data_IF_209573391696
#
_entry.id   IF_209573391696
#
_cell.length_a   1.000
_cell.length_b   1.000
_cell.length_c   1.000
_cell.angle_alpha   90.00
_cell.angle_beta   90.00
_cell.angle_gamma   90.00
#
_symmetry.space_group_name_H-M   'P 1'
#
loop_
_entity.id
_entity.type
_entity.pdbx_description
1 polymer ?
#
# COMPACT_ATOMS: atom_id res chain seq x y z
N UNK A 1 -1.65 3.00 24.02
CA UNK A 1 -1.83 3.83 23.10
C UNK A 1 -0.76 4.21 21.84
N UNK A 2 0.52 3.94 22.68
CA UNK A 2 1.65 4.05 21.73
C UNK A 2 2.02 3.08 21.00
N UNK A 3 1.94 1.88 21.39
CA UNK A 3 2.35 0.40 20.63
C UNK A 3 1.14 -0.07 19.82
N UNK A 4 0.15 0.38 20.00
CA UNK A 4 -1.02 -0.23 18.52
C UNK A 4 -0.50 0.55 17.25
N UNK A 5 -0.53 1.89 17.66
CA UNK A 5 -0.10 2.93 16.63
C UNK A 5 0.93 2.39 15.87
N UNK A 6 1.91 2.18 16.48
CA UNK A 6 3.53 1.36 16.08
C UNK A 6 2.90 0.81 15.19
N UNK A 7 2.71 -0.51 15.65
CA UNK A 7 2.79 -1.83 15.03
C UNK A 7 1.57 -1.68 14.23
N UNK A 8 0.30 -0.74 13.71
CA UNK A 8 -0.70 0.04 12.84
C UNK A 8 0.28 0.22 11.71
N UNK A 9 1.56 1.30 11.90
CA UNK A 9 2.21 1.68 10.97
C UNK A 9 3.60 1.31 10.69
N UNK A 10 4.15 -0.19 11.27
CA UNK A 10 4.71 -0.83 10.52
C UNK A 10 4.08 -1.94 9.30
N UNK A 11 2.70 -2.37 10.10
CA UNK A 11 2.22 -3.10 9.20
C UNK A 11 1.53 -2.28 7.82
N UNK A 12 1.38 -1.16 7.63
CA UNK A 12 1.18 -0.04 6.64
C UNK A 12 2.81 0.02 5.96
N UNK A 13 3.48 0.03 6.41
CA UNK A 13 4.63 0.54 5.54
C UNK A 13 5.57 -1.23 4.96
N UNK A 14 4.88 -2.37 5.60
CA UNK A 14 5.13 -3.58 4.95
C UNK A 14 4.44 -3.31 3.57
N UNK A 15 2.92 -3.14 3.80
CA UNK A 15 1.90 -3.50 3.05
C UNK A 15 1.99 -2.70 1.38
N UNK A 16 2.84 -1.40 2.40
CA UNK A 16 3.37 -0.47 0.85
C UNK A 16 4.57 -1.22 0.26
N UNK A 17 5.70 -1.40 0.99
CA UNK A 17 6.87 -2.24 0.69
C UNK A 17 6.36 -3.18 -0.30
N UNK A 18 5.10 -4.41 0.55
CA UNK A 18 4.83 -5.38 -0.72
C UNK A 18 4.04 -5.13 -1.90
N UNK A 19 3.33 -4.35 -1.79
CA UNK A 19 2.88 -4.11 -3.46
C UNK A 19 3.87 -3.17 -4.14
N UNK A 20 4.89 -2.20 -3.69
CA UNK A 20 5.60 -1.91 -4.64
C UNK A 20 6.58 -2.99 -5.57
N UNK A 21 6.84 -4.18 -4.14
CA UNK A 21 7.63 -5.50 -4.46
C UNK A 21 7.04 -5.96 -5.38
N UNK A 22 5.46 -6.29 -5.55
CA UNK A 22 4.33 -7.01 -6.27
C UNK A 22 4.70 -6.44 -7.35
N UNK A 23 4.12 -5.14 -7.85
CA UNK A 23 4.44 -4.18 -9.10
C UNK A 23 6.18 -4.29 -9.92
N UNK A 24 6.86 -3.83 -9.11
CA UNK A 24 8.33 -3.39 -9.58
C UNK A 24 9.13 -4.54 -9.12
N UNK A 25 8.89 -5.57 -8.31
CA UNK A 25 10.32 -6.82 -7.97
C UNK A 25 10.63 -7.69 -9.28
N UNK A 26 10.19 -7.48 -10.41
CA UNK A 26 10.94 -8.23 -11.28
C UNK A 26 11.28 -7.24 -12.54
N UNK A 27 11.53 -5.88 -11.93
CA UNK A 27 12.50 -4.67 -12.76
C UNK A 27 13.76 -4.72 -13.06
N UNK A 28 14.25 -4.14 -13.59
CA UNK A 28 15.63 -4.29 -14.06
C UNK A 28 15.95 -2.72 -12.93
N UNK A 29 15.28 -1.63 -12.91
CA UNK A 29 15.46 -0.43 -12.08
C UNK A 29 16.13 -1.02 -10.98
N UNK A 30 16.81 -0.01 -10.32
CA UNK A 30 17.51 -0.03 -8.76
C UNK A 30 16.09 0.64 -8.29
N UNK A 31 16.88 0.06 -7.21
CA UNK A 31 15.54 -0.02 -5.65
C UNK A 31 14.97 1.38 -5.38
N UNK A 32 15.46 2.23 -5.64
CA UNK A 32 14.95 3.85 -5.15
C UNK A 32 14.05 3.96 -6.35
N UNK A 33 14.16 3.32 -7.72
CA UNK A 33 12.89 3.98 -8.72
C UNK A 33 11.71 3.41 -8.63
N UNK A 34 12.06 1.93 -7.85
CA UNK A 34 10.65 0.82 -7.31
C UNK A 34 9.51 1.35 -7.23
N UNK A 35 9.12 2.64 -6.29
CA UNK A 35 7.94 3.35 -5.94
C UNK A 35 7.30 4.03 -7.06
N UNK A 36 8.33 4.61 -7.78
CA UNK A 36 7.52 5.68 -9.05
C UNK A 36 7.67 4.88 -10.20
N UNK A 37 8.16 3.79 -10.59
CA UNK A 37 7.74 2.55 -11.55
C UNK A 37 6.51 1.75 -11.19
N UNK A 38 6.27 1.37 -10.00
CA UNK A 38 5.33 0.93 -9.29
C UNK A 38 3.87 1.55 -9.64
N UNK A 39 4.15 3.02 -9.47
CA UNK A 39 2.90 4.11 -9.33
C UNK A 39 2.63 3.92 -11.02
N UNK A 40 3.35 4.30 -12.11
CA UNK A 40 3.43 4.81 -13.03
C UNK A 40 2.53 3.09 -13.37
N UNK A 41 3.14 1.94 -12.94
CA UNK A 41 2.85 0.62 -14.07
C UNK A 41 1.13 0.63 -13.28
N UNK A 42 0.55 1.40 -12.18
CA UNK A 42 -0.98 1.11 -11.57
C UNK A 42 -1.89 2.01 -12.28
N UNK A 43 -1.08 3.44 -12.98
CA UNK A 43 -1.79 4.34 -13.74
C UNK A 43 -1.72 4.17 -14.88
N UNK A 44 -1.10 3.52 -15.57
CA UNK A 44 -0.97 2.34 -17.11
C UNK A 44 -2.22 1.51 -17.25
N UNK A 45 -1.97 0.58 -15.69
CA UNK A 45 -3.29 -0.76 -15.82
C UNK A 45 -4.30 0.49 -15.81
N UNK A 46 -4.82 1.16 -14.95
CA UNK A 46 -6.02 1.91 -14.57
C UNK A 46 -6.58 2.38 -16.15
N UNK A 47 -5.18 3.08 -16.60
CA UNK A 47 -5.83 4.14 -17.55
C UNK A 47 -6.53 3.08 -18.81
N UNK A 48 -5.42 1.64 -19.05
CA UNK A 48 -5.78 0.60 -19.91
C UNK A 48 -6.86 0.08 -19.78
N UNK A 49 -6.94 -0.49 -18.70
CA UNK A 49 -8.21 -1.07 -17.99
C UNK A 49 -9.17 -0.70 -18.06
N UNK A 50 -9.53 0.97 -17.43
CA UNK A 50 -11.24 1.22 -17.44
C UNK A 50 -11.49 2.34 -18.74
N UNK A 51 -9.98 2.34 -19.56
CA UNK A 51 -10.09 3.50 -20.82
C UNK A 51 -10.57 4.91 -20.59
N UNK A 52 -9.66 5.54 -19.17
CA UNK A 52 -9.66 6.80 -18.87
C UNK A 52 -8.55 7.43 -19.68
N UNK A 53 -8.87 8.66 -19.35
CA UNK A 53 -8.08 9.65 -19.70
C UNK A 53 -6.60 10.05 -19.10
N UNK A 54 -5.44 9.90 -19.36
CA UNK A 54 -4.74 9.87 -18.18
C UNK A 54 -4.61 10.64 -17.09
N UNK A 55 -5.25 11.87 -16.96
CA UNK A 55 -5.52 12.52 -15.90
C UNK A 55 -6.43 11.96 -14.96
N UNK A 56 -7.54 11.30 -15.51
CA UNK A 56 -8.07 10.72 -14.63
C UNK A 56 -7.82 9.21 -14.08
N UNK A 57 -6.61 8.57 -14.38
CA UNK A 57 -5.81 7.30 -14.79
C UNK A 57 -5.29 7.67 -13.11
N UNK A 58 -4.55 9.16 -12.98
CA UNK A 58 -4.06 9.45 -11.77
C UNK A 58 -4.58 9.46 -10.60
N UNK A 59 -5.78 10.34 -10.76
CA UNK A 59 -6.41 10.01 -9.69
C UNK A 59 -7.08 9.21 -9.14
N UNK A 60 -7.36 7.99 -9.92
CA UNK A 60 -8.02 7.22 -9.44
C UNK A 60 -7.07 6.20 -9.14
N UNK A 61 -5.48 6.02 -9.56
CA UNK A 61 -4.77 5.09 -8.28
C UNK A 61 -4.26 6.34 -7.79
N UNK A 62 -4.48 7.46 -7.09
CA UNK A 62 -4.15 7.69 -5.81
C UNK A 62 -4.88 7.24 -4.71
N UNK A 63 -6.26 7.54 -5.15
CA UNK A 63 -7.30 6.71 -4.40
C UNK A 63 -6.83 4.93 -4.24
N UNK A 64 -6.83 4.86 -5.26
CA UNK A 64 -6.68 3.03 -4.82
C UNK A 64 -5.47 2.82 -3.73
N UNK A 65 -4.47 3.45 -4.14
CA UNK A 65 -2.86 3.65 -2.97
C UNK A 65 -3.71 4.11 -1.59
N UNK A 66 -4.64 4.83 -1.95
CA UNK A 66 -4.56 5.31 -0.32
C UNK A 66 -5.83 4.66 0.21
N UNK A 67 -6.65 3.88 -0.51
CA UNK A 67 -7.76 2.99 0.26
C UNK A 67 -6.59 1.84 0.60
N UNK A 68 -5.57 1.47 0.12
CA UNK A 68 -5.07 0.11 0.12
C UNK A 68 -3.95 0.19 1.31
N UNK A 69 -3.77 1.58 1.47
CA UNK A 69 -3.12 2.31 2.83
C UNK A 69 -3.51 2.36 4.19
N UNK A 70 -4.98 2.57 3.84
CA UNK A 70 -5.73 2.84 4.89
C UNK A 70 -6.60 1.23 5.48
N UNK A 71 -6.89 0.14 4.38
CA UNK A 71 -7.42 -0.98 4.80
C UNK A 71 -5.73 -1.81 5.53
N UNK A 72 -4.28 -1.60 4.79
CA UNK A 72 -3.59 -2.11 5.64
C UNK A 72 -2.94 -1.45 6.51
N UNK A 73 -3.36 -0.25 7.21
CA UNK A 73 -3.58 0.46 8.44
C UNK A 73 -4.71 -0.45 8.92
N UNK A 74 -5.69 -0.75 9.02
CA UNK A 74 -6.91 -1.15 9.91
C UNK A 74 -6.36 -2.61 9.82
N UNK A 75 -6.15 -3.14 9.12
CA UNK A 75 -6.17 -4.47 9.48
C UNK A 75 -4.59 -4.82 10.37
N UNK A 76 -3.77 -4.03 10.27
CA UNK A 76 -2.98 -3.91 11.46
C UNK A 76 -2.89 -3.18 12.58
N UNK A 77 -3.67 -2.05 12.76
CA UNK A 77 -4.01 -1.81 13.94
C UNK A 77 -5.13 -2.81 14.98
N UNK A 78 -5.93 -3.59 13.74
CA UNK A 78 -6.91 -5.06 14.43
C UNK A 78 -5.89 -6.38 15.17
N UNK A 79 -4.98 -6.18 14.22
CA UNK A 79 -4.02 -7.21 14.46
C UNK A 79 -3.31 -6.93 15.83
N UNK A 80 -3.02 -5.81 15.71
CA UNK A 80 -2.31 -4.96 17.16
C UNK A 80 -3.03 -5.53 18.52
N UNK A 81 -4.56 -4.98 18.35
CA UNK A 81 -5.61 -5.22 19.22
C UNK A 81 -5.57 -6.51 19.83
N UNK A 82 -6.14 -7.20 18.46
CA UNK A 82 -6.00 -9.01 19.07
C UNK A 82 -4.69 -9.64 19.60
N UNK A 83 -3.51 -9.04 19.61
CA UNK A 83 -2.02 -9.94 19.38
C UNK A 83 -1.59 -9.08 20.96
N UNK A 84 -2.30 -7.96 21.09
CA UNK A 84 -2.03 -7.08 22.95
C UNK A 84 -3.29 -7.26 23.81
N UNK A 85 -3.93 -7.70 23.01
CA UNK A 85 -5.32 -8.03 23.89
C UNK A 85 -5.63 -9.22 24.65
N UNK A 86 -4.44 -10.20 24.05
CA UNK A 86 -4.75 -11.73 24.55
C UNK A 86 -3.52 -11.53 25.90
N UNK A 87 -2.95 -10.48 26.12
CA UNK A 87 -1.65 -10.15 27.66
C UNK A 87 -2.52 -9.92 28.58
N UNK A 88 -4.29 -9.75 29.15
CA UNK A 88 -4.51 -9.41 29.77
C UNK A 88 -5.93 -10.40 30.14
N UNK A 89 -5.68 -11.81 30.18
CA UNK A 89 -6.27 -12.77 30.57
C UNK A 89 -5.61 -13.59 31.67
#
# INVERSE_FOLDING_TARGET
MKRATLFGLLASLLGLAGIIWLLAGGSHFPVYEWPYEAFQGLVFSVVWGFGLSVVMGYVVSLLIISVVLIACFSIGSKLSDILLGDNNQ
#
